data_IF_071855635379
#
_entry.id   IF_071855635379
#
_cell.length_a   1.000
_cell.length_b   1.000
_cell.length_c   1.000
_cell.angle_alpha   90.00
_cell.angle_beta   90.00
_cell.angle_gamma   90.00
#
_symmetry.space_group_name_H-M   'P 1'
#
loop_
_entity.id
_entity.type
_entity.pdbx_description
1 polymer ?
#
# COMPACT_ATOMS: atom_id res chain seq x y z
N UNK A 1 14.99 14.07 -31.12
CA UNK A 1 14.79 13.61 -29.72
C UNK A 1 13.27 13.88 -30.79
N UNK A 2 12.39 12.51 -29.82
CA UNK A 2 10.98 12.36 -29.78
C UNK A 2 10.81 12.70 -28.50
N UNK A 3 10.11 13.84 -28.48
CA UNK A 3 8.91 14.60 -27.31
C UNK A 3 8.48 13.33 -26.50
N UNK A 4 8.74 12.88 -25.09
CA UNK A 4 7.98 11.78 -24.58
C UNK A 4 6.59 11.67 -24.73
N UNK A 5 5.50 11.75 -25.36
CA UNK A 5 4.29 11.76 -24.87
C UNK A 5 3.33 11.28 -23.83
N UNK A 6 4.09 10.53 -23.60
CA UNK A 6 3.63 9.91 -22.50
C UNK A 6 3.28 10.95 -20.88
N UNK A 7 1.55 10.53 -20.70
CA UNK A 7 0.98 11.63 -19.34
C UNK A 7 1.47 10.94 -18.39
N UNK A 8 2.56 10.03 -18.28
CA UNK A 8 3.04 10.23 -16.81
C UNK A 8 4.52 9.52 -16.74
N UNK A 9 5.48 9.75 -16.07
CA UNK A 9 6.92 9.59 -16.01
C UNK A 9 7.16 8.30 -14.72
N UNK A 10 6.37 8.35 -13.90
CA UNK A 10 6.40 7.86 -12.97
C UNK A 10 4.93 7.01 -12.59
N UNK A 11 4.80 5.95 -12.14
CA UNK A 11 3.86 5.09 -10.49
C UNK A 11 4.49 4.85 -9.56
N UNK A 12 3.68 5.49 -8.77
CA UNK A 12 4.21 5.09 -7.00
C UNK A 12 2.71 4.31 -6.56
N UNK A 13 3.16 3.85 -6.06
CA UNK A 13 2.13 2.21 -5.24
C UNK A 13 2.02 2.35 -4.05
N UNK A 14 0.97 2.12 -4.11
CA UNK A 14 0.39 1.30 -2.14
C UNK A 14 0.85 0.02 -2.50
N UNK A 15 1.06 -0.75 -1.31
CA UNK A 15 2.10 -2.34 -1.12
C UNK A 15 0.55 -2.97 -0.96
N UNK A 16 0.33 -2.80 0.53
CA UNK A 16 -0.62 -3.87 0.57
C UNK A 16 -1.93 -3.79 0.27
N UNK A 17 -2.91 -4.74 -0.49
CA UNK A 17 -3.94 -4.68 -1.47
C UNK A 17 -4.08 -3.81 -2.89
N UNK A 18 -2.33 -3.41 -3.24
CA UNK A 18 -2.24 -2.85 -4.40
C UNK A 18 -1.36 -3.64 -5.25
N UNK A 19 -0.47 -3.83 -4.67
CA UNK A 19 0.77 -4.78 -5.65
C UNK A 19 0.97 -6.31 -4.79
N UNK A 20 0.80 -6.09 -3.32
CA UNK A 20 0.88 -7.48 -2.93
C UNK A 20 -0.91 -7.56 -1.92
N UNK A 21 -1.12 -9.05 -2.17
CA UNK A 21 -2.49 -9.52 -1.47
C UNK A 21 -1.83 -10.02 -0.11
N UNK A 22 -1.60 -9.22 0.79
CA UNK A 22 -1.53 -9.38 1.90
C UNK A 22 -2.52 -9.44 3.62
N UNK A 23 -3.66 -9.58 2.70
CA UNK A 23 -4.38 -9.57 3.67
C UNK A 23 -4.88 -11.09 4.96
N UNK A 24 -4.41 -12.56 4.06
CA UNK A 24 -4.25 -13.32 4.43
C UNK A 24 -2.96 -13.29 5.82
N UNK A 25 -1.96 -12.50 5.46
CA UNK A 25 -0.72 -12.57 6.13
C UNK A 25 -0.91 -11.76 7.24
N UNK A 26 -1.53 -10.57 7.13
CA UNK A 26 -1.93 -9.83 8.50
C UNK A 26 -3.74 -10.01 9.15
N UNK A 27 -3.92 -10.94 8.47
CA UNK A 27 -5.15 -11.86 9.46
C UNK A 27 -4.37 -12.70 10.48
N UNK A 28 -3.52 -13.87 9.74
CA UNK A 28 -2.76 -15.11 10.30
C UNK A 28 -2.00 -14.45 11.73
N UNK A 29 -1.14 -12.99 10.99
CA UNK A 29 -0.67 -12.67 12.69
C UNK A 29 -1.38 -12.04 13.79
N UNK A 30 -2.26 -11.10 13.11
CA UNK A 30 -3.74 -10.52 13.82
C UNK A 30 -4.13 -12.07 15.06
N UNK A 31 -4.54 -13.06 14.17
CA UNK A 31 -5.21 -13.67 15.16
C UNK A 31 -4.63 -14.62 15.95
N UNK A 32 -3.37 -14.75 15.42
CA UNK A 32 -1.87 -15.46 16.22
C UNK A 32 -2.15 -14.80 17.61
N UNK A 33 -1.72 -13.37 17.55
CA UNK A 33 -1.19 -12.53 18.41
C UNK A 33 -3.15 -12.36 19.66
N UNK A 34 -3.67 -12.42 18.55
CA UNK A 34 -5.20 -12.48 19.69
C UNK A 34 -5.54 -14.11 20.29
N UNK A 35 -4.92 -15.13 20.09
CA UNK A 35 -4.67 -16.00 20.82
C UNK A 35 -3.63 -16.10 21.88
N UNK A 36 -2.69 -15.78 21.60
CA UNK A 36 -1.52 -15.13 23.11
C UNK A 36 -2.54 -14.22 24.08
N UNK A 37 -2.87 -13.79 23.71
CA UNK A 37 -3.68 -12.93 24.48
C UNK A 37 -4.94 -13.45 25.22
N UNK A 38 -5.48 -14.78 24.99
CA UNK A 38 -6.85 -15.30 25.38
C UNK A 38 -7.92 -14.90 24.61
N UNK A 39 -7.56 -14.04 23.62
CA UNK A 39 -9.18 -13.04 22.73
C UNK A 39 -9.10 -14.16 21.67
N UNK A 40 -10.60 -13.66 21.02
CA UNK A 40 -11.16 -14.72 20.04
C UNK A 40 -10.62 -14.33 18.76
N UNK A 41 -10.27 -14.66 17.88
CA UNK A 41 -9.99 -14.99 16.49
C UNK A 41 -10.85 -13.58 16.14
N UNK A 42 -10.55 -13.43 14.18
CA UNK A 42 -11.09 -11.96 14.02
C UNK A 42 -11.51 -12.90 12.37
N UNK A 43 -12.27 -12.97 11.98
CA UNK A 43 -12.60 -13.59 10.49
C UNK A 43 -11.54 -12.69 9.61
N UNK A 44 -10.82 -13.43 8.54
CA UNK A 44 -10.15 -13.17 7.30
C UNK A 44 -10.76 -11.35 6.70
N UNK A 45 -11.70 -11.46 6.18
CA UNK A 45 -12.75 -10.91 5.19
C UNK A 45 -12.56 -9.23 6.12
N UNK A 46 -12.81 -9.39 7.55
CA UNK A 46 -13.18 -8.29 8.71
C UNK A 46 -11.56 -7.20 8.80
N UNK A 47 -10.87 -8.17 8.02
CA UNK A 47 -9.52 -7.51 8.23
C UNK A 47 -8.86 -6.21 7.08
N UNK A 48 -10.14 -6.37 6.31
CA UNK A 48 -10.08 -5.42 4.80
C UNK A 48 -10.22 -4.48 5.28
N UNK A 49 -11.38 -4.08 6.16
CA UNK A 49 -11.82 -2.34 7.20
C UNK A 49 -10.63 -1.85 8.28
N UNK A 50 -10.04 -3.24 8.54
CA UNK A 50 -9.06 -2.48 10.11
C UNK A 50 -8.20 -2.01 9.41
N UNK A 51 -7.34 -2.89 8.35
CA UNK A 51 -6.00 -2.16 7.85
C UNK A 51 -6.78 -0.97 7.01
N UNK A 52 -5.14 -0.55 6.17
CA UNK A 52 -4.65 0.68 5.86
C UNK A 52 -4.69 2.28 6.43
N UNK A 53 -4.63 1.75 7.91
CA UNK A 53 -3.91 3.17 8.26
C UNK A 53 -2.75 2.90 9.34
N UNK A 54 -2.10 1.75 8.80
CA UNK A 54 -0.71 1.74 10.22
C UNK A 54 -0.58 0.36 10.71
N UNK A 55 0.41 -0.25 11.86
CA UNK A 55 -0.11 -1.01 12.30
C UNK A 55 -0.81 -0.91 13.92
N UNK A 56 -0.63 0.71 14.32
CA UNK A 56 -0.82 0.74 15.83
C UNK A 56 -2.53 1.04 15.22
N UNK A 57 -2.85 1.55 14.40
CA UNK A 57 -4.42 1.51 13.81
C UNK A 57 -5.31 0.08 14.12
N UNK A 58 -4.18 -0.49 13.65
CA UNK A 58 -5.13 -2.00 13.01
C UNK A 58 -5.00 -2.66 14.28
N UNK A 59 -3.92 -2.61 15.63
CA UNK A 59 -4.11 -3.17 16.48
C UNK A 59 -5.18 -2.94 17.42
N UNK A 60 -5.47 -1.53 17.99
CA UNK A 60 -6.67 -0.70 18.59
C UNK A 60 -7.76 -1.00 17.84
N UNK A 61 -7.89 -1.09 16.72
CA UNK A 61 -9.07 -1.70 15.95
C UNK A 61 -9.54 -3.18 16.10
N UNK A 62 -8.24 -4.21 16.18
CA UNK A 62 -8.52 -5.73 16.49
C UNK A 62 -9.37 -5.66 17.72
N UNK A 63 -8.74 -4.96 18.66
CA UNK A 63 -8.69 -5.20 20.19
C UNK A 63 -10.25 -4.25 20.36
N UNK A 64 -10.65 -3.72 19.77
CA UNK A 64 -12.31 -2.79 19.68
C UNK A 64 -12.93 -3.91 19.24
N UNK A 65 -12.97 -4.80 18.25
CA UNK A 65 -13.66 -5.81 17.41
C UNK A 65 -13.74 -6.95 18.16
N UNK A 66 -12.86 -7.27 19.09
CA UNK A 66 -13.30 -8.25 20.12
C UNK A 66 -13.41 -7.73 21.11
N UNK A 67 -14.05 -6.85 21.39
CA UNK A 67 -14.59 -5.80 22.72
C UNK A 67 -13.42 -6.05 23.88
N UNK A 68 -11.74 -6.06 23.55
CA UNK A 68 -10.99 -5.84 24.60
C UNK A 68 -10.86 -4.78 25.17
N UNK A 69 -10.55 -4.32 26.30
CA UNK A 69 -10.40 -3.71 26.90
C UNK A 69 -8.71 -3.41 27.55
N UNK A 70 -7.58 -2.87 27.01
CA UNK A 70 -6.22 -3.06 27.56
C UNK A 70 -6.12 -1.45 27.38
N UNK A 71 -5.23 -1.80 29.20
CA UNK A 71 -4.18 -0.37 28.79
C UNK A 71 -3.49 0.25 28.13
N UNK A 72 -2.69 1.25 27.94
CA UNK A 72 -2.19 1.48 27.02
C UNK A 72 -0.86 1.07 26.94
N UNK A 73 -0.31 0.66 28.20
CA UNK A 73 0.82 -0.08 28.32
C UNK A 73 0.30 -1.45 27.26
N UNK A 74 -0.49 -2.33 28.13
CA UNK A 74 -0.54 -3.73 27.10
C UNK A 74 -0.87 -3.65 25.88
N UNK A 75 -1.64 -2.53 25.04
CA UNK A 75 -1.77 -2.27 23.81
C UNK A 75 -0.25 -1.86 22.83
N UNK A 76 0.58 -1.05 23.69
CA UNK A 76 2.30 -1.31 23.14
C UNK A 76 2.56 -2.78 23.36
N UNK A 77 2.38 -3.50 24.24
CA UNK A 77 2.95 -5.03 24.60
C UNK A 77 1.91 -6.20 23.30
N UNK A 78 0.64 -6.01 23.34
CA UNK A 78 0.41 -6.00 22.37
C UNK A 78 0.54 -5.82 20.77
N UNK A 79 1.21 -4.78 20.34
CA UNK A 79 1.65 -4.42 19.33
C UNK A 79 3.17 -4.79 18.99
N UNK A 80 3.95 -4.99 20.03
CA UNK A 80 5.15 -5.63 19.93
C UNK A 80 5.25 -7.15 19.76
N UNK A 81 4.11 -7.81 20.04
CA UNK A 81 3.81 -9.35 20.14
C UNK A 81 3.53 -9.71 18.87
N UNK A 82 2.56 -8.56 18.24
CA UNK A 82 2.44 -8.53 16.88
C UNK A 82 3.50 -8.50 15.31
N UNK A 83 4.50 -7.76 15.74
CA UNK A 83 5.11 -7.45 15.31
C UNK A 83 6.58 -8.05 15.45
N UNK A 84 6.88 -8.92 16.47
CA UNK A 84 7.90 -9.73 16.40
C UNK A 84 7.10 -10.84 15.70
N UNK A 85 5.90 -11.60 15.45
CA UNK A 85 5.47 -12.86 14.70
C UNK A 85 5.60 -12.80 13.48
N UNK A 86 5.12 -11.36 12.46
CA UNK A 86 5.22 -10.61 11.60
C UNK A 86 6.74 -10.71 10.96
N UNK A 87 7.72 -9.85 11.56
CA UNK A 87 8.69 -9.99 11.44
C UNK A 87 9.75 -10.92 11.11
N UNK A 88 9.07 -12.44 12.08
CA UNK A 88 10.13 -13.79 12.08
C UNK A 88 9.63 -14.66 10.21
N UNK A 89 8.42 -14.08 9.84
CA UNK A 89 7.87 -14.63 8.41
C UNK A 89 7.66 -14.33 7.73
N UNK A 90 7.90 -12.87 7.18
CA UNK A 90 7.68 -11.58 6.86
C UNK A 90 6.56 -11.96 5.30
N UNK A 91 7.19 -13.12 4.70
CA UNK A 91 6.46 -13.54 3.45
C UNK A 91 5.36 -14.68 3.88
N UNK A 92 5.12 -14.76 4.74
CA UNK A 92 4.21 -15.80 4.90
C UNK A 92 2.68 -15.66 4.52
N UNK A 93 1.96 -16.31 3.30
CA UNK A 93 0.65 -15.78 2.65
C UNK A 93 0.81 -14.69 2.28
N UNK A 94 1.60 -14.42 1.52
CA UNK A 94 2.04 -12.98 1.29
C UNK A 94 2.32 -13.27 -0.74
N UNK A 95 1.43 -12.83 -1.40
CA UNK A 95 1.86 -12.77 -3.15
C UNK A 95 1.52 -11.75 -3.70
N UNK A 96 2.32 -11.63 -4.76
CA UNK A 96 1.77 -10.65 -6.14
C UNK A 96 0.17 -10.88 -6.07
N UNK A 97 -0.69 -9.86 -6.29
CA UNK A 97 -1.19 -9.74 -7.47
C UNK A 97 -1.55 -9.91 -8.64
N UNK A 98 -2.29 -11.25 -9.47
CA UNK A 98 -1.93 -11.69 -10.56
C UNK A 98 -2.02 -10.59 -11.77
N UNK A 99 -0.98 -10.43 -12.66
CA UNK A 99 -0.31 -9.91 -13.01
C UNK A 99 0.16 -8.17 -13.66
N UNK A 100 0.64 -8.01 -11.76
CA UNK A 100 1.31 -7.10 -11.05
C UNK A 100 2.86 -7.21 -11.63
N UNK A 101 3.47 -8.41 -11.29
CA UNK A 101 4.89 -8.42 -11.88
C UNK A 101 5.17 -8.27 -13.11
N UNK A 102 4.18 -8.43 -14.22
CA UNK A 102 4.48 -8.04 -15.62
C UNK A 102 4.08 -6.87 -16.06
N UNK A 103 2.80 -6.29 -15.63
CA UNK A 103 3.18 -4.82 -15.54
C UNK A 103 3.91 -3.79 -15.38
N UNK A 104 4.40 -4.09 -13.55
CA UNK A 104 5.81 -3.59 -13.27
C UNK A 104 6.69 -3.76 -14.60
N UNK A 105 7.24 -4.84 -14.91
CA UNK A 105 8.23 -5.19 -16.08
C UNK A 105 7.93 -4.27 -17.25
N UNK A 106 7.23 -4.11 -17.71
CA UNK A 106 6.31 -3.53 -18.61
C UNK A 106 6.85 -2.08 -18.60
N UNK A 107 6.43 -1.25 -17.51
CA UNK A 107 6.28 -0.06 -17.09
C UNK A 107 7.48 0.59 -17.24
N UNK A 108 8.55 -0.63 -16.27
CA UNK A 108 10.02 -0.25 -16.46
C UNK A 108 10.79 -0.44 -18.04
N UNK A 109 10.13 -1.26 -18.62
CA UNK A 109 11.04 -1.35 -19.81
C UNK A 109 10.78 -0.16 -20.73
N UNK A 110 9.60 0.37 -20.62
CA UNK A 110 9.39 1.84 -20.94
C UNK A 110 9.87 3.22 -20.33
N UNK A 111 10.80 3.00 -19.59
CA UNK A 111 11.44 4.11 -18.79
C UNK A 111 10.79 4.92 -18.16
N UNK A 112 9.78 3.59 -17.36
CA UNK A 112 9.08 4.72 -16.22
C UNK A 112 9.69 4.06 -14.90
N UNK A 113 9.72 5.41 -14.14
CA UNK A 113 9.86 5.24 -12.63
C UNK A 113 9.39 4.15 -11.88
N UNK A 114 9.18 3.55 -10.63
CA UNK A 114 8.39 2.74 -9.88
C UNK A 114 8.72 3.19 -8.46
N UNK A 115 7.79 3.39 -7.96
CA UNK A 115 7.78 4.03 -6.22
C UNK A 115 7.18 3.26 -5.15
N UNK A 116 7.11 2.30 -4.25
CA UNK A 116 6.43 1.92 -3.06
C UNK A 116 6.68 3.03 -2.08
N UNK A 117 4.92 3.52 -1.72
CA UNK A 117 4.71 4.11 -0.53
C UNK A 117 3.81 3.40 0.49
N UNK A 118 4.16 3.06 1.43
CA UNK A 118 2.95 2.56 2.60
C UNK A 118 3.07 2.88 3.76
N UNK A 119 1.78 2.60 4.53
CA UNK A 119 2.14 3.12 6.00
C UNK A 119 2.27 1.92 6.51
N UNK A 120 2.36 0.72 5.92
CA UNK A 120 2.69 -0.64 6.54
C UNK A 120 4.61 -0.05 7.03
N UNK A 121 5.28 -0.87 8.32
CA UNK A 121 6.66 -0.31 8.99
C UNK A 121 7.31 -0.42 8.18
N UNK A 122 8.84 -0.08 7.96
CA UNK A 122 8.95 0.33 7.20
C UNK A 122 9.84 -0.78 6.60
N UNK A 123 10.41 -1.23 7.19
CA UNK A 123 11.25 -2.69 7.21
C UNK A 123 10.82 -3.67 6.81
N UNK A 124 9.33 -3.69 7.01
CA UNK A 124 8.46 -4.93 6.78
C UNK A 124 8.00 -4.29 5.49
N UNK A 125 8.02 -3.31 4.64
CA UNK A 125 7.31 -2.75 3.75
C UNK A 125 8.31 -3.33 2.42
N UNK A 126 9.98 -2.45 2.70
CA UNK A 126 11.02 -2.78 2.10
C UNK A 126 11.59 -4.38 1.95
N UNK A 127 11.18 -4.71 2.88
CA UNK A 127 11.40 -6.65 2.71
C UNK A 127 10.45 -6.98 1.40
N UNK A 128 9.49 -7.24 1.91
CA UNK A 128 8.25 -7.55 1.42
C UNK A 128 8.33 -7.17 -0.11
N UNK A 129 8.27 -6.05 -0.55
CA UNK A 129 8.18 -5.49 -2.09
C UNK A 129 10.08 -5.74 -2.41
N UNK A 130 11.29 -6.19 -2.10
CA UNK A 130 12.64 -6.45 -2.50
C UNK A 130 12.26 -7.58 -2.53
N UNK A 131 11.49 -9.13 -1.87
CA UNK A 131 11.22 -10.23 -1.95
C UNK A 131 10.72 -10.64 -3.32
N UNK A 132 9.55 -9.40 -3.42
CA UNK A 132 8.52 -9.71 -4.40
C UNK A 132 8.43 -9.14 -5.89
N UNK A 133 9.25 -8.02 -5.87
CA UNK A 133 9.50 -7.11 -7.29
C UNK A 133 10.96 -6.50 -7.58
N UNK A 134 12.11 -6.92 -6.34
CA UNK A 134 13.12 -6.90 -6.88
C UNK A 134 13.50 -5.53 -7.52
N UNK A 135 14.55 -5.54 -8.31
CA UNK A 135 14.97 -4.33 -9.30
C UNK A 135 14.21 -3.52 -9.94
N UNK A 136 13.26 -4.15 -10.04
CA UNK A 136 11.79 -3.31 -10.73
C UNK A 136 11.26 -2.42 -10.00
N UNK A 137 11.24 -1.69 -9.00
CA UNK A 137 11.16 -0.96 -7.67
C UNK A 137 12.40 0.10 -7.85
N UNK A 138 12.05 1.56 -8.24
CA UNK A 138 13.15 2.01 -8.01
C UNK A 138 13.63 2.84 -6.25
N UNK A 139 12.10 2.78 -5.32
CA UNK A 139 12.45 3.15 -4.50
C UNK A 139 11.00 2.50 -3.48
N UNK A 140 11.51 2.11 -2.30
CA UNK A 140 10.45 1.87 -1.39
C UNK A 140 10.46 2.55 -0.13
N UNK A 141 9.35 2.75 0.42
CA UNK A 141 9.46 3.56 1.75
C UNK A 141 8.08 3.21 2.57
N UNK A 142 8.40 2.58 3.39
CA UNK A 142 6.80 2.58 4.54
C UNK A 142 6.90 3.30 5.55
N UNK A 143 6.37 3.06 6.60
CA UNK A 143 5.89 4.30 7.85
C UNK A 143 7.38 4.42 8.54
N UNK A 144 7.89 5.66 8.62
CA UNK A 144 9.30 5.60 9.74
C UNK A 144 8.63 6.47 10.35
N UNK A 145 9.92 6.65 11.91
CA UNK A 145 9.32 7.87 12.83
C UNK A 145 9.94 9.46 12.19
N UNK A 146 8.74 9.95 12.71
CA UNK A 146 8.99 11.70 12.15
C UNK A 146 8.62 12.06 11.08
N UNK A 147 7.78 11.08 10.03
CA UNK A 147 7.41 10.88 8.73
C UNK A 147 6.28 11.17 9.08
N UNK A 148 5.18 11.54 8.69
CA UNK A 148 3.85 11.89 8.43
C UNK A 148 3.38 10.80 7.61
N UNK A 149 2.30 9.87 7.92
CA UNK A 149 1.25 9.01 7.31
C UNK A 149 0.71 9.48 6.44
N UNK A 150 0.46 8.42 5.55
CA UNK A 150 -0.55 8.88 4.30
C UNK A 150 -1.87 8.96 4.91
N UNK A 151 -2.30 9.70 4.58
CA UNK A 151 -2.19 10.65 3.47
C UNK A 151 -2.09 12.09 3.33
N UNK A 152 -1.23 12.25 4.34
CA UNK A 152 -0.14 13.79 4.38
C UNK A 152 0.71 13.17 3.07
N UNK A 153 0.70 14.18 2.36
CA UNK A 153 1.90 14.06 0.86
C UNK A 153 3.14 14.15 1.55
N UNK A 154 3.59 15.17 2.37
CA UNK A 154 5.19 14.54 2.70
C UNK A 154 5.86 13.64 2.26
N UNK A 155 5.52 12.22 2.19
CA UNK A 155 6.48 11.65 2.17
C UNK A 155 6.52 10.88 0.51
N UNK A 156 5.12 11.43 0.20
CA UNK A 156 5.36 10.68 -1.65
C UNK A 156 5.60 11.97 -2.44
N UNK A 157 5.70 13.21 -2.07
CA UNK A 157 6.40 14.45 -3.01
C UNK A 157 7.95 14.43 -2.90
N UNK A 158 8.57 13.97 -1.44
CA UNK A 158 10.02 13.33 -1.30
C UNK A 158 10.14 12.40 -2.38
N UNK A 159 9.83 11.43 -2.20
CA UNK A 159 9.56 10.16 -3.30
C UNK A 159 9.79 10.46 -4.76
N UNK A 160 8.99 11.61 -4.88
CA UNK A 160 8.67 12.06 -6.70
C UNK A 160 9.68 13.03 -6.63
N UNK A 161 10.67 13.58 -5.63
CA UNK A 161 12.03 14.76 -5.80
C UNK A 161 12.80 13.55 -6.45
N UNK A 162 13.22 12.76 -5.18
CA UNK A 162 14.23 12.00 -5.42
C UNK A 162 14.33 10.98 -6.66
N UNK A 163 12.87 10.58 -7.11
CA UNK A 163 12.46 9.97 -8.87
C UNK A 163 12.99 11.04 -9.65
N UNK A 164 13.41 12.24 -9.49
CA UNK A 164 13.56 13.32 -10.13
C UNK A 164 11.72 13.10 -11.08
N UNK A 165 11.18 13.56 -10.61
CA UNK A 165 9.84 13.56 -11.32
C UNK A 165 8.89 14.67 -11.09
N UNK A 166 8.21 15.83 -11.75
CA UNK A 166 7.16 16.35 -10.99
C UNK A 166 5.66 15.45 -10.69
N UNK A 167 5.33 16.25 -9.75
CA UNK A 167 3.76 15.43 -8.93
C UNK A 167 2.45 15.69 -10.22
N UNK A 168 2.32 16.37 -10.90
CA UNK A 168 1.82 16.74 -12.07
C UNK A 168 1.95 15.50 -12.93
N UNK A 169 2.94 14.59 -13.10
CA UNK A 169 3.40 13.54 -13.81
C UNK A 169 3.56 12.20 -13.33
N UNK A 170 2.80 11.86 -12.19
CA UNK A 170 2.91 10.90 -11.37
C UNK A 170 1.49 10.01 -11.38
N UNK A 171 1.50 8.91 -11.87
CA UNK A 171 0.23 7.99 -11.62
C UNK A 171 0.42 7.37 -10.08
N UNK A 172 -0.49 8.29 -8.84
CA UNK A 172 -0.49 7.59 -8.02
C UNK A 172 -1.74 5.98 -7.62
N UNK A 173 -1.13 5.17 -7.41
CA UNK A 173 -2.41 4.08 -7.12
C UNK A 173 -2.46 2.91 -5.71
N UNK A 174 -3.61 2.93 -5.85
CA UNK A 174 -3.80 2.52 -4.53
C UNK A 174 -5.42 1.78 -4.41
N UNK A 175 -5.37 1.09 -3.67
CA UNK A 175 -6.57 0.56 -3.37
C UNK A 175 -7.54 0.81 -2.34
N UNK A 176 -7.85 2.37 -1.62
CA UNK A 176 -8.16 2.71 -0.34
C UNK A 176 -8.44 4.46 -0.44
N UNK A 177 -9.43 4.76 0.25
CA UNK A 177 -9.31 6.42 0.37
C UNK A 177 -8.50 6.99 0.57
N UNK A 178 -7.73 6.69 1.50
CA UNK A 178 -6.19 7.00 2.18
C UNK A 178 -5.35 7.40 1.39
N UNK A 179 -5.12 6.31 -0.14
CA UNK A 179 -4.33 6.55 -1.14
C UNK A 179 -4.92 7.40 -1.96
N UNK A 180 -6.40 7.08 -2.57
CA UNK A 180 -6.82 8.70 -3.28
C UNK A 180 -6.49 10.18 -2.93
N UNK A 181 -6.65 10.43 -1.77
CA UNK A 181 -5.81 11.30 -0.80
C UNK A 181 -4.84 11.70 -0.60
N UNK A 182 -3.81 10.77 -0.83
CA UNK A 182 -2.66 10.74 -0.82
C UNK A 182 -2.21 11.77 -2.04
N UNK A 183 -2.45 10.97 -3.33
CA UNK A 183 -2.31 10.97 -4.24
C UNK A 183 -2.62 12.73 -4.68
N UNK A 184 -4.53 13.25 -4.11
CA UNK A 184 -4.67 14.38 -4.51
C UNK A 184 -3.99 15.38 -3.83
N UNK A 185 -3.65 15.11 -2.39
CA UNK A 185 -3.20 16.57 -1.96
C UNK A 185 -1.15 16.26 -2.37
N UNK A 186 -1.01 15.25 -3.02
CA UNK A 186 -0.09 15.60 -3.69
C UNK A 186 0.40 16.30 -4.57
N UNK A 187 -1.10 16.75 -5.38
CA UNK A 187 -1.03 17.17 -6.43
C UNK A 187 -0.62 15.92 -8.44
N UNK A 188 -0.39 14.49 -7.52
CA UNK A 188 -0.08 13.72 -8.93
C UNK A 188 -1.88 13.33 -8.81
N UNK A 189 -2.30 12.37 -10.10
CA UNK A 189 -3.11 11.47 -10.40
C UNK A 189 -3.60 10.32 -9.49
N UNK A 190 -4.95 10.37 -8.69
CA UNK A 190 -4.71 8.93 -8.43
C UNK A 190 -5.47 7.92 -9.29
N UNK A 191 -5.43 6.79 -9.00
CA UNK A 191 -5.66 5.68 -9.86
C UNK A 191 -6.25 4.53 -8.67
N UNK A 192 -6.98 4.43 -8.88
CA UNK A 192 -7.77 3.08 -7.78
C UNK A 192 -7.90 1.69 -8.18
N UNK A 193 -7.30 1.31 -7.32
CA UNK A 193 -7.53 -0.25 -8.30
C UNK A 193 -8.53 -1.41 -7.80
N UNK A 194 -9.40 -2.15 -8.29
CA UNK A 194 -10.60 -2.52 -7.95
C UNK A 194 -10.49 -3.88 -7.15
N UNK A 195 -9.07 -4.47 -7.13
CA UNK A 195 -9.30 -5.77 -6.79
C UNK A 195 -8.32 -5.56 -4.90
N UNK A 196 -8.33 -4.55 -4.53
CA UNK A 196 -7.86 -4.09 -3.33
C UNK A 196 -9.00 -4.68 -1.94
N UNK A 197 -8.70 -3.77 -1.24
CA UNK A 197 -9.78 -4.20 0.33
C UNK A 197 -11.01 -3.25 0.47
N UNK A 198 -10.65 -1.71 -0.91
CA UNK A 198 -12.12 -1.43 -0.96
C UNK A 198 -12.86 -1.25 -2.04
N UNK A 199 -13.84 -0.99 -2.11
CA UNK A 199 -14.89 -0.46 -3.27
C UNK A 199 -14.88 0.52 -4.23
N UNK A 200 -15.59 0.43 -4.90
CA UNK A 200 -15.28 1.40 -6.15
C UNK A 200 -15.68 3.08 -5.79
N UNK A 201 -16.90 3.36 -4.67
CA UNK A 201 -17.95 3.85 -4.33
C UNK A 201 -16.73 4.48 -3.35
N UNK A 202 -15.63 3.93 -2.12
CA UNK A 202 -15.11 4.85 -1.43
C UNK A 202 -14.13 5.52 -2.64
N UNK A 203 -13.20 4.69 -3.26
CA UNK A 203 -12.23 5.05 -4.05
C UNK A 203 -12.64 6.55 -5.04
N UNK A 204 -13.85 6.21 -5.48
CA UNK A 204 -14.52 7.66 -6.19
C UNK A 204 -15.12 9.17 -5.08
N UNK A 205 -15.24 8.50 -4.11
CA UNK A 205 -15.56 9.31 -3.18
C UNK A 205 -14.37 9.89 -2.62
N UNK A 206 -13.40 9.55 -2.73
CA UNK A 206 -12.55 10.07 -2.05
C UNK A 206 -11.28 10.60 -3.44
N UNK A 207 -11.86 10.36 -4.49
CA UNK A 207 -11.30 11.62 -5.49
C UNK A 207 -10.15 10.23 -6.40
N UNK A 208 -10.52 9.29 -6.57
CA UNK A 208 -9.86 8.40 -7.94
C UNK A 208 -10.76 8.88 -9.02
N UNK A 209 -9.38 9.69 -9.68
CA UNK A 209 -9.53 9.80 -11.21
C UNK A 209 -9.43 8.69 -12.07
N UNK A 210 -8.85 7.53 -12.02
CA UNK A 210 -8.98 6.49 -12.76
C UNK A 210 -9.09 5.15 -11.83
N UNK A 211 -9.87 4.70 -12.18
CA UNK A 211 -9.67 3.36 -11.87
C UNK A 211 -9.44 1.79 -12.76
N UNK A 212 -8.51 0.97 -12.14
CA UNK A 212 -8.23 -0.30 -12.56
C UNK A 212 -9.17 -1.66 -12.23
N UNK A 213 -9.30 -2.25 -13.24
CA UNK A 213 -9.92 -3.50 -12.87
C UNK A 213 -9.17 -4.92 -12.43
N UNK A 214 -7.82 -4.74 -13.76
CA UNK A 214 -6.46 -5.84 -14.09
C UNK A 214 -5.41 -4.71 -13.92
N UNK A 215 -4.52 -5.14 -13.61
CA UNK A 215 -2.99 -5.04 -13.80
C UNK A 215 -2.51 -4.61 -15.07
N UNK A 216 -3.61 -5.04 -16.31
CA UNK A 216 -3.47 -4.61 -17.48
C UNK A 216 -4.10 -3.68 -18.02
N UNK A 217 -5.24 -3.29 -17.61
CA UNK A 217 -5.76 -2.35 -17.50
C UNK A 217 -5.28 -0.88 -16.56
N UNK A 218 -4.15 -1.00 -15.85
CA UNK A 218 -3.44 0.21 -14.76
C UNK A 218 -2.23 0.28 -15.62
N UNK A 219 -1.87 -0.93 -16.10
CA UNK A 219 -0.40 -0.64 -17.28
C UNK A 219 -1.24 0.18 -18.23
N UNK A 220 -1.75 0.09 -18.82
CA UNK A 220 -2.95 0.84 -20.17
C UNK A 220 -2.93 2.43 -19.59
N UNK A 221 -3.52 2.33 -18.75
CA UNK A 221 -3.64 3.40 -18.33
C UNK A 221 -2.30 4.44 -17.64
N UNK A 222 -1.27 3.78 -17.10
CA UNK A 222 0.05 4.50 -17.13
C UNK A 222 0.74 4.90 -18.12
N UNK A 223 0.96 3.72 -19.56
CA UNK A 223 1.05 4.33 -20.52
C UNK A 223 0.89 4.92 -21.89
N UNK A 224 -0.55 5.56 -21.01
CA UNK A 224 -1.46 6.77 -22.17
C UNK A 224 -0.79 7.41 -22.54
N UNK A 225 -0.93 8.36 -23.80
CA UNK A 225 -0.23 9.68 -24.31
C UNK A 225 -0.94 10.65 -23.55
N UNK A 226 -0.34 11.54 -23.69
CA UNK A 226 -1.02 13.11 -22.93
C UNK A 226 -1.63 13.36 -24.40
N UNK A 227 -2.81 13.73 -24.16
CA UNK A 227 -3.46 14.58 -25.08
C UNK A 227 -3.11 16.10 -25.39
#
# INVERSE_FOLDING_TARGET
>A
MEQNLRRFDACIFDLDGTLANTLASIAYFGNSTLREYGLPEIPVETYKSLVGNGADVLMRRMLKTVGAQLSEEQVRDFRAAYDRRYESEPMKLVEPYPGIPEALRDLKARGMKLGVLSNKPDNMAQYITGALFGELVDQCHGQRNGVPKKPDPTAVLQMASDLGVEPGRVLYVGDSGVDMQTGRNAGMVPCGVLWGFRDKAELRENGAALLASTAQELRDAALREGC
#
